data_IF_398087483672
#
_entry.id   IF_398087483672
#
_cell.length_a   1.000
_cell.length_b   1.000
_cell.length_c   1.000
_cell.angle_alpha   90.00
_cell.angle_beta   90.00
_cell.angle_gamma   90.00
#
_symmetry.space_group_name_H-M   'P 1'
#
loop_
_entity.id
_entity.type
_entity.pdbx_description
1 polymer ?
#
# COMPACT_ATOMS: atom_id res chain seq x y z
N UNK A 1 -6.51 11.31 15.74
CA UNK A 1 -5.24 9.79 15.38
C UNK A 1 -4.05 9.49 16.53
N UNK A 2 -3.55 10.73 17.19
CA UNK A 2 -2.38 11.15 18.01
C UNK A 2 -3.31 9.52 19.09
N UNK A 3 -4.52 9.73 19.69
CA UNK A 3 -5.07 9.03 20.66
C UNK A 3 -5.16 7.62 20.60
N UNK A 4 -5.06 7.45 19.20
CA UNK A 4 -5.33 5.96 18.52
C UNK A 4 -4.15 5.32 18.83
N UNK A 5 -2.94 5.85 18.32
CA UNK A 5 -1.41 5.53 18.47
C UNK A 5 -1.08 5.24 20.03
N UNK A 6 -1.31 5.96 20.74
CA UNK A 6 -1.04 6.32 22.40
C UNK A 6 -1.64 5.34 22.77
N UNK A 7 -3.18 4.26 22.82
CA UNK A 7 -3.20 3.43 22.82
C UNK A 7 -3.55 1.77 22.29
N UNK A 8 -2.73 2.14 20.92
CA UNK A 8 -2.05 0.89 20.57
C UNK A 8 -0.63 0.54 21.55
N UNK A 9 0.37 1.97 21.27
CA UNK A 9 1.69 1.38 21.61
C UNK A 9 1.42 1.43 23.64
N UNK A 10 0.65 1.71 24.30
CA UNK A 10 -0.19 1.36 25.59
C UNK A 10 -0.02 -0.25 25.91
N UNK A 11 -0.84 -0.92 24.98
CA UNK A 11 -1.21 -2.25 24.84
C UNK A 11 -2.36 -2.20 25.58
N UNK A 12 -2.80 -3.93 25.88
CA UNK A 12 -4.03 -3.89 26.46
C UNK A 12 -3.68 -5.59 27.84
N UNK A 13 -3.95 -4.98 28.91
CA UNK A 13 -4.00 -6.48 29.67
C UNK A 13 -2.08 -6.26 30.16
N UNK A 14 -1.81 -5.44 30.12
CA UNK A 14 -0.33 -5.44 30.58
C UNK A 14 0.30 -6.11 29.40
N UNK A 15 -0.19 -5.95 28.26
CA UNK A 15 0.62 -6.63 26.88
C UNK A 15 1.04 -5.00 25.90
N UNK A 16 1.92 -4.88 25.63
CA UNK A 16 2.26 -3.85 24.78
C UNK A 16 3.50 -4.36 24.00
N UNK A 17 2.76 -4.03 22.62
CA UNK A 17 3.11 -4.48 21.26
C UNK A 17 4.75 -4.28 21.28
N UNK A 18 5.48 -5.29 20.83
CA UNK A 18 7.30 -4.93 20.03
C UNK A 18 7.06 -4.85 18.80
N UNK A 19 5.68 -5.06 17.67
CA UNK A 19 6.15 -4.86 16.14
C UNK A 19 4.56 -4.22 16.07
N UNK A 20 4.41 -2.95 15.37
CA UNK A 20 3.63 -2.48 14.93
C UNK A 20 3.18 -2.50 13.28
N UNK A 21 2.05 -3.08 12.62
CA UNK A 21 2.02 -2.47 11.39
C UNK A 21 0.75 -1.47 11.02
N UNK A 22 1.45 -0.41 10.78
CA UNK A 22 0.59 0.79 10.43
C UNK A 22 0.31 0.67 8.99
N UNK A 23 -1.51 0.40 8.94
CA UNK A 23 -2.06 0.43 7.71
C UNK A 23 -1.99 1.61 7.24
N UNK A 24 -1.53 2.64 7.30
CA UNK A 24 -1.79 4.16 6.99
C UNK A 24 -0.61 5.19 5.93
N UNK A 25 -0.13 4.43 4.86
CA UNK A 25 0.76 5.19 3.83
C UNK A 25 1.38 5.88 4.92
N UNK A 26 1.48 7.32 4.78
CA UNK A 26 2.25 8.65 5.44
C UNK A 26 2.32 8.46 6.50
N UNK A 27 0.84 8.22 6.89
CA UNK A 27 0.31 8.59 8.90
C UNK A 27 1.78 7.73 9.58
N UNK A 28 2.27 6.61 9.04
CA UNK A 28 3.37 5.66 9.48
C UNK A 28 4.35 6.41 10.19
N UNK A 29 4.71 7.85 9.45
CA UNK A 29 5.51 8.44 10.37
C UNK A 29 5.02 9.21 11.49
N UNK A 30 3.77 9.51 11.99
CA UNK A 30 3.17 9.66 13.40
C UNK A 30 3.30 8.06 14.55
N UNK A 31 3.54 7.16 14.10
CA UNK A 31 3.94 6.14 14.97
C UNK A 31 5.37 6.23 15.28
N UNK A 32 5.99 6.61 14.04
CA UNK A 32 7.83 6.77 14.39
C UNK A 32 7.80 7.57 15.19
N UNK A 33 7.36 8.75 14.86
CA UNK A 33 7.28 10.11 15.95
C UNK A 33 6.98 9.77 17.52
N UNK A 34 6.12 8.76 17.39
CA UNK A 34 5.65 8.52 18.74
C UNK A 34 6.59 7.76 19.79
N UNK A 35 7.43 7.38 18.65
CA UNK A 35 8.49 5.70 19.06
C UNK A 35 9.72 7.00 19.75
N UNK A 36 10.11 7.97 19.26
CA UNK A 36 11.08 9.09 19.18
C UNK A 36 10.45 9.71 20.90
N UNK A 37 9.60 9.74 21.03
CA UNK A 37 8.87 11.07 22.45
C UNK A 37 9.09 9.75 23.57
N UNK A 38 8.94 8.58 23.31
CA UNK A 38 9.06 7.87 24.65
C UNK A 38 9.99 6.88 24.75
N UNK A 39 11.17 6.70 25.79
CA UNK A 39 12.26 5.53 25.64
C UNK A 39 11.95 4.49 26.21
N UNK A 40 10.42 3.91 26.64
CA UNK A 40 9.36 2.94 26.43
C UNK A 40 9.09 2.37 25.37
N UNK A 41 9.13 3.11 24.45
CA UNK A 41 9.00 2.98 22.91
C UNK A 41 10.40 2.31 21.47
N UNK A 42 12.04 2.80 22.38
CA UNK A 42 12.71 2.57 22.02
C UNK A 42 13.20 1.63 21.22
N UNK A 43 12.74 -0.01 21.72
CA UNK A 43 12.68 -1.51 21.02
C UNK A 43 11.60 -1.46 20.06
N UNK A 44 10.23 -0.73 20.15
CA UNK A 44 9.38 -0.44 19.14
C UNK A 44 10.02 -0.66 17.75
N UNK A 45 9.26 -1.75 16.63
CA UNK A 45 9.46 -1.95 15.00
C UNK A 45 8.35 -1.66 14.58
N UNK A 46 8.46 -1.17 13.09
CA UNK A 46 7.55 -1.13 12.65
C UNK A 46 7.37 -2.12 11.42
N UNK A 47 6.31 -2.77 10.26
CA UNK A 47 6.06 -3.26 9.45
C UNK A 47 5.66 -2.00 8.32
N UNK A 48 6.71 -1.75 7.53
CA UNK A 48 5.98 -0.44 6.35
C UNK A 48 4.97 -1.08 5.40
N UNK A 49 4.25 -0.38 4.73
CA UNK A 49 3.33 -0.74 3.60
C UNK A 49 3.43 0.06 2.94
N UNK A 50 2.98 -0.47 1.41
CA UNK A 50 3.06 -0.20 0.21
C UNK A 50 4.47 0.33 -0.74
N UNK A 51 5.40 0.37 -0.36
CA UNK A 51 6.54 0.49 -0.79
C UNK A 51 7.75 0.00 0.62
N UNK A 52 8.62 0.13 -0.26
CA UNK A 52 9.67 -0.23 1.11
C UNK A 52 10.10 0.91 2.06
N UNK A 53 9.12 1.31 3.03
CA UNK A 53 8.92 2.54 3.57
C UNK A 53 10.09 2.80 4.52
N UNK A 54 11.51 2.12 4.77
CA UNK A 54 12.65 2.42 5.59
C UNK A 54 13.50 2.98 4.46
N UNK A 55 13.44 3.39 2.91
CA UNK A 55 13.71 4.33 2.11
C UNK A 55 13.18 6.21 1.88
N UNK A 56 12.03 5.94 2.53
CA UNK A 56 10.80 6.95 2.50
C UNK A 56 10.98 7.78 3.64
N UNK A 57 11.43 7.11 5.08
CA UNK A 57 12.28 7.25 6.62
C UNK A 57 13.57 7.17 6.57
N UNK A 58 14.36 8.05 6.09
CA UNK A 58 16.16 7.36 6.04
C UNK A 58 16.58 7.37 7.64
N UNK A 59 16.18 8.78 8.10
CA UNK A 59 16.51 8.77 9.54
C UNK A 59 16.28 7.80 10.60
N UNK A 60 15.16 7.03 10.31
CA UNK A 60 14.20 5.72 10.93
C UNK A 60 14.18 4.86 10.50
N UNK A 61 15.32 4.45 9.09
CA UNK A 61 15.33 3.00 8.92
C UNK A 61 15.59 1.92 9.64
N UNK A 62 16.11 2.20 10.56
CA UNK A 62 16.58 1.03 11.65
C UNK A 62 15.34 1.12 12.55
N UNK A 63 13.90 1.69 12.48
CA UNK A 63 12.59 1.20 13.02
C UNK A 63 12.27 0.32 11.86
N UNK A 64 12.26 -0.10 10.60
CA UNK A 64 11.20 -1.05 9.79
C UNK A 64 12.14 -2.02 10.20
N UNK A 65 11.17 -3.40 10.78
CA UNK A 65 11.98 -4.97 10.67
C UNK A 65 11.56 -5.18 9.17
N UNK A 66 10.22 -4.71 8.16
CA UNK A 66 10.21 -5.07 7.08
C UNK A 66 9.53 -4.44 6.74
N UNK A 67 8.71 -4.41 5.21
CA UNK A 67 7.99 -3.38 4.33
C UNK A 67 6.71 -4.76 3.91
N UNK A 68 5.78 -4.24 3.61
CA UNK A 68 4.85 -5.36 2.76
C UNK A 68 4.45 -4.58 1.41
N UNK A 69 5.21 -4.86 0.52
CA UNK A 69 5.64 -3.62 -0.66
C UNK A 69 4.14 -4.53 -1.47
N UNK A 70 3.43 -3.21 -2.15
CA UNK A 70 2.14 -3.57 -3.16
C UNK A 70 2.39 -2.66 -4.43
N UNK A 71 2.90 -3.86 -5.42
CA UNK A 71 3.01 -3.46 -6.64
C UNK A 71 1.96 -2.53 -7.63
N UNK A 72 1.57 -1.49 -6.95
CA UNK A 72 0.66 -0.83 -7.85
C UNK A 72 1.02 0.09 -8.82
N UNK A 73 2.09 0.76 -8.65
CA UNK A 73 2.70 1.48 -9.74
C UNK A 73 2.72 0.68 -11.33
N UNK A 74 3.27 -0.70 -10.76
CA UNK A 74 3.31 -1.83 -11.77
C UNK A 74 1.70 -2.41 -12.53
N UNK A 75 0.97 -2.46 -11.22
CA UNK A 75 -0.68 -2.79 -11.84
C UNK A 75 -1.02 -1.79 -12.97
N UNK A 76 -0.91 -0.07 -12.33
CA UNK A 76 -1.32 0.96 -13.25
C UNK A 76 -0.53 1.06 -14.42
N UNK A 77 0.80 0.68 -14.30
CA UNK A 77 1.52 0.97 -15.49
C UNK A 77 1.21 -0.42 -17.01
N UNK A 78 0.99 -1.60 -16.27
CA UNK A 78 0.67 -2.51 -17.06
C UNK A 78 -0.44 -2.48 -17.67
N UNK A 79 -2.06 -1.80 -16.82
CA UNK A 79 -2.90 -1.47 -17.51
C UNK A 79 -3.25 -0.45 -18.41
N UNK A 80 -2.14 1.01 -17.84
CA UNK A 80 -2.17 2.00 -18.75
C UNK A 80 -1.03 1.66 -20.27
N UNK A 81 -0.76 0.74 -20.34
CA UNK A 81 0.32 0.14 -21.29
C UNK A 81 -0.42 -0.58 -22.01
N UNK A 82 -1.08 -1.58 -21.29
CA UNK A 82 -2.57 -2.20 -22.65
C UNK A 82 -3.63 -1.27 -22.77
N UNK A 83 -3.82 -0.47 -22.42
CA UNK A 83 -4.72 0.59 -23.04
C UNK A 83 -4.29 1.12 -24.07
N UNK A 84 -2.81 1.70 -24.13
CA UNK A 84 -2.56 2.38 -24.88
C UNK A 84 -1.43 1.98 -26.18
N UNK A 85 -1.04 0.82 -26.00
CA UNK A 85 -0.44 -0.03 -27.08
C UNK A 85 -0.98 -1.54 -27.36
N UNK A 86 -1.87 -1.72 -26.87
CA UNK A 86 -2.87 -2.83 -27.37
C UNK A 86 -4.44 -3.02 -27.90
N UNK A 87 -4.34 -1.55 -28.66
CA UNK A 87 -5.37 -1.04 -29.31
C UNK A 87 -5.67 -1.95 -30.24
N UNK A 88 -4.76 -2.58 -30.98
CA UNK A 88 -4.96 -3.52 -32.06
C UNK A 88 -5.05 -4.92 -32.05
N UNK A 89 -4.95 -5.63 -31.54
CA UNK A 89 -5.17 -7.09 -31.33
C UNK A 89 -5.55 -7.58 -29.90
N UNK A 90 -6.79 -7.66 -29.76
CA UNK A 90 -7.80 -7.91 -28.45
C UNK A 90 -6.96 -9.75 -28.54
N UNK A 91 -6.60 -10.31 -28.81
CA UNK A 91 -6.21 -11.55 -28.35
C UNK A 91 -4.76 -11.22 -27.38
N UNK A 92 -4.34 -10.85 -27.25
CA UNK A 92 -3.15 -10.43 -26.11
C UNK A 92 -3.70 -9.33 -24.95
N UNK A 93 -4.82 -9.20 -25.00
CA UNK A 93 -4.71 -7.91 -23.67
C UNK A 93 -5.14 -8.97 -22.75
N UNK A 94 -4.71 -8.85 -21.46
CA UNK A 94 -4.71 -9.48 -20.29
C UNK A 94 -5.42 -8.94 -19.25
N UNK A 95 -5.64 -7.69 -19.04
CA UNK A 95 -6.71 -6.52 -18.37
C UNK A 95 -7.90 -6.37 -18.96
N UNK A 96 -7.81 -6.22 -20.03
CA UNK A 96 -8.86 -5.41 -20.67
C UNK A 96 -10.37 -6.58 -21.92
N UNK A 97 -9.92 -7.97 -21.01
CA UNK A 97 -11.03 -9.17 -21.53
C UNK A 97 -12.09 -9.27 -20.59
N UNK A 98 -13.06 -9.39 -20.72
CA UNK A 98 -14.19 -9.51 -19.71
C UNK A 98 -14.26 -10.82 -19.40
N UNK A 99 -15.10 -11.02 -18.04
CA UNK A 99 -15.36 -12.48 -17.86
C UNK A 99 -15.72 -13.49 -18.48
N UNK A 100 -16.02 -13.16 -19.88
CA UNK A 100 -16.19 -13.98 -21.00
C UNK A 100 -14.90 -13.42 -21.46
N UNK A 101 -14.45 -14.35 -22.14
CA UNK A 101 -13.12 -14.43 -23.25
C UNK A 101 -13.64 -13.83 -24.48
N UNK A 102 -14.98 -13.57 -24.80
CA UNK A 102 -15.83 -13.53 -26.43
C UNK A 102 -15.78 -11.57 -25.72
N UNK A 103 -15.75 -11.30 -24.67
CA UNK A 103 -16.12 -9.32 -24.55
C UNK A 103 -14.96 -9.35 -24.39
N UNK A 104 -14.81 -8.14 -25.01
CA UNK A 104 -13.63 -7.32 -25.07
C UNK A 104 -13.88 -5.92 -24.62
N UNK A 105 -13.57 -5.19 -23.02
CA UNK A 105 -13.89 -3.91 -23.09
C UNK A 105 -13.82 -3.22 -24.23
N UNK A 106 -14.88 -2.30 -24.66
CA UNK A 106 -14.18 -1.56 -25.81
C UNK A 106 -13.81 0.10 -24.92
N UNK A 107 -13.05 0.53 -25.40
CA UNK A 107 -11.90 1.58 -25.38
C UNK A 107 -12.82 3.13 -25.80
N UNK A 108 -13.67 2.84 -26.37
CA UNK A 108 -14.69 4.10 -27.26
C UNK A 108 -15.88 3.83 -26.87
N UNK A 109 -16.78 4.57 -25.98
CA UNK A 109 -17.94 4.38 -25.93
C UNK A 109 -18.73 5.31 -24.79
N UNK A 110 -19.99 4.78 -24.35
CA UNK A 110 -20.83 6.03 -23.14
C UNK A 110 -21.11 4.41 -22.27
N UNK A 111 -21.41 4.94 -21.02
CA UNK A 111 -21.57 4.00 -20.31
C UNK A 111 -22.93 3.31 -20.70
N UNK A 112 -23.97 3.83 -21.17
CA UNK A 112 -25.41 3.27 -22.20
C UNK A 112 -24.79 2.26 -23.42
N UNK A 113 -23.66 2.32 -23.15
CA UNK A 113 -23.13 1.11 -24.51
C UNK A 113 -22.33 -0.15 -23.95
N UNK A 114 -22.02 0.14 -22.56
CA UNK A 114 -21.49 -1.00 -21.75
C UNK A 114 -20.13 -0.76 -21.29
N UNK A 115 -19.80 0.37 -20.99
CA UNK A 115 -18.30 1.02 -20.26
C UNK A 115 -18.49 0.44 -19.06
#
# INVERSE_FOLDING_TARGET
>A
MQTVITSVLSGQDGKTPTVVLPVAGPATGEVLNAYARSQANADKLVIGVDVDQSLSYPDKAGKFLTSITKNIAQAEYDIMTEILLSAKNSRENKFLVGHDKSKTFTLEGTFAQGW
#
